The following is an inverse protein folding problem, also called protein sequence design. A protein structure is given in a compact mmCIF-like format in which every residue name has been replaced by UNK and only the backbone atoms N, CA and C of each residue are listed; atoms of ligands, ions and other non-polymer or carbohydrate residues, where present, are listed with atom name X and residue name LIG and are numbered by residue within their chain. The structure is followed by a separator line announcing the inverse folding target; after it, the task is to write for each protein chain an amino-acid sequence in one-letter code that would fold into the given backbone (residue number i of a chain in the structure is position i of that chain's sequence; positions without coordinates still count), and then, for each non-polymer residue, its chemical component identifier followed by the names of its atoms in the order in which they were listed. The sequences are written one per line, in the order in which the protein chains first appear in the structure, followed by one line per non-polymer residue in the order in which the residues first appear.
data_IF_292989931948
#
_entry.id   IF_292989931948
#
_cell.length_a   1.000
_cell.length_b   1.000
_cell.length_c   1.000
_cell.angle_alpha   90.00
_cell.angle_beta   90.00
_cell.angle_gamma   90.00
#
_symmetry.space_group_name_H-M   'P 1'
#
loop_
_entity.id
_entity.type
_entity.pdbx_description
1 polymer ?
#
# COMPACT_ATOMS: atom_id res chain seq x y z
N UNK A 1 -29.40 -39.99 -2.26
CA UNK A 1 -27.94 -39.97 -2.35
C UNK A 1 -27.86 -38.32 -2.55
N UNK A 2 -28.27 -37.81 -1.91
CA UNK A 2 -28.15 -36.62 -1.32
C UNK A 2 -26.86 -35.66 -2.08
N UNK A 3 -26.51 -35.00 -3.13
CA UNK A 3 -25.52 -34.09 -3.61
C UNK A 3 -25.09 -33.18 -2.89
N UNK A 4 -23.87 -33.20 -2.01
CA UNK A 4 -23.81 -32.24 -0.70
C UNK A 4 -23.43 -30.99 -1.57
N UNK A 5 -24.52 -29.95 -1.23
CA UNK A 5 -25.04 -28.77 -1.54
C UNK A 5 -23.80 -28.21 -1.60
N UNK A 6 -23.39 -27.57 -2.46
CA UNK A 6 -22.16 -26.37 -2.52
C UNK A 6 -22.75 -25.26 -1.78
N UNK A 7 -22.48 -25.28 -0.80
CA UNK A 7 -22.94 -23.92 0.03
C UNK A 7 -22.43 -22.48 -0.48
N UNK A 8 -23.74 -21.75 -1.10
CA UNK A 8 -23.50 -20.14 -1.90
C UNK A 8 -22.35 -19.50 -0.92
N UNK A 9 -21.36 -19.59 -1.29
CA UNK A 9 -20.43 -18.99 -0.57
C UNK A 9 -19.75 -17.94 -0.99
N UNK A 10 -20.67 -16.65 -1.23
CA UNK A 10 -20.67 -15.16 -2.08
C UNK A 10 -18.92 -14.95 -1.71
N UNK A 11 -17.79 -15.02 -2.11
CA UNK A 11 -16.85 -14.81 -2.16
C UNK A 11 -16.14 -15.07 -4.01
N UNK A 12 -15.24 -14.47 -4.38
CA UNK A 12 -14.14 -14.28 -5.51
C UNK A 12 -13.37 -15.12 -5.26
N UNK A 13 -12.51 -15.39 -4.59
CA UNK A 13 -11.33 -15.85 -4.34
C UNK A 13 -11.02 -16.91 -4.82
N UNK A 14 -12.39 -18.04 -4.74
CA UNK A 14 -11.85 -19.09 -5.11
C UNK A 14 -11.71 -19.48 -6.61
N UNK A 15 -12.44 -18.14 -7.44
CA UNK A 15 -12.21 -18.51 -9.00
C UNK A 15 -10.33 -18.09 -9.37
N UNK A 16 -9.94 -17.73 -7.99
CA UNK A 16 -8.67 -17.75 -8.40
C UNK A 16 -8.22 -19.19 -8.64
N UNK A 17 -8.42 -20.29 -8.13
CA UNK A 17 -7.45 -21.55 -8.31
C UNK A 17 -8.67 -22.62 -9.45
N UNK A 18 -9.75 -22.12 -9.63
CA UNK A 18 -10.28 -22.84 -10.53
C UNK A 18 -11.14 -23.78 -9.97
N UNK A 19 -11.91 -24.71 -11.23
CA UNK A 19 -12.75 -25.76 -10.64
C UNK A 19 -11.86 -27.06 -10.68
N UNK A 20 -12.07 -28.22 -10.15
CA UNK A 20 -11.57 -29.70 -10.44
C UNK A 20 -11.95 -30.02 -11.59
N UNK A 21 -11.49 -30.88 -12.65
CA UNK A 21 -11.42 -31.59 -13.59
C UNK A 21 -11.64 -33.09 -13.17
N UNK A 22 -12.49 -34.02 -13.41
CA UNK A 22 -12.61 -35.38 -12.92
C UNK A 22 -11.26 -36.16 -13.52
N UNK A 23 -10.64 -36.90 -12.69
CA UNK A 23 -9.76 -37.96 -13.48
C UNK A 23 -8.44 -36.94 -13.21
N UNK A 24 -8.26 -36.10 -13.11
CA UNK A 24 -6.93 -35.02 -13.21
C UNK A 24 -6.71 -34.72 -11.73
N UNK A 25 -5.00 -34.63 -11.92
CA UNK A 25 -4.24 -34.43 -9.80
C UNK A 25 -4.97 -33.37 -9.49
N UNK A 26 -5.25 -33.27 -8.51
CA UNK A 26 -6.05 -31.81 -7.72
C UNK A 26 -5.13 -31.69 -6.59
N UNK A 27 -5.19 -30.61 -5.92
CA UNK A 27 -4.48 -29.53 -4.86
C UNK A 27 -5.52 -29.76 -3.80
N UNK A 28 -5.44 -29.72 -2.65
CA UNK A 28 -6.28 -29.63 -1.64
C UNK A 28 -6.13 -28.23 -0.92
N UNK A 29 -6.89 -27.20 -0.75
CA UNK A 29 -6.67 -26.16 -0.18
C UNK A 29 -7.53 -26.32 1.20
N UNK A 30 -7.04 -25.67 2.61
CA UNK A 30 -7.62 -25.41 3.91
C UNK A 30 -7.62 -24.45 5.02
N UNK A 31 -8.44 -23.39 5.14
CA UNK A 31 -8.27 -22.44 5.29
C UNK A 31 -8.99 -22.38 6.75
N UNK A 32 -9.03 -21.22 7.88
CA UNK A 32 -9.28 -20.79 8.58
C UNK A 32 -9.84 -18.93 8.30
N UNK A 33 -11.14 -19.13 8.00
CA UNK A 33 -11.72 -17.73 7.50
C UNK A 33 -12.32 -16.70 9.16
N UNK A 34 -11.77 -15.35 8.61
CA UNK A 34 -12.02 -14.60 9.37
C UNK A 34 -12.74 -13.58 8.74
N UNK A 35 -13.75 -13.22 9.62
CA UNK A 35 -14.91 -12.17 8.91
C UNK A 35 -14.81 -10.74 9.66
N UNK A 36 -14.76 -9.66 8.97
CA UNK A 36 -15.10 -8.60 9.25
C UNK A 36 -16.38 -8.02 8.61
N UNK A 37 -17.40 -7.20 9.55
CA UNK A 37 -18.74 -6.85 9.04
C UNK A 37 -19.62 -7.96 8.23
N UNK A 38 -19.22 -9.51 8.44
CA UNK A 38 -19.97 -10.29 7.62
C UNK A 38 -19.09 -10.89 6.63
N UNK A 39 -18.17 -10.45 5.95
CA UNK A 39 -17.44 -10.34 4.97
C UNK A 39 -15.93 -10.97 5.16
N UNK A 40 -15.79 -11.91 4.58
CA UNK A 40 -14.61 -13.15 4.66
C UNK A 40 -13.35 -11.61 4.10
N UNK A 41 -12.38 -11.38 5.02
CA UNK A 41 -11.55 -10.56 4.83
C UNK A 41 -9.53 -11.34 4.91
N UNK A 42 -9.57 -12.28 5.79
CA UNK A 42 -8.25 -13.26 6.00
C UNK A 42 -8.32 -14.66 6.30
N UNK A 43 -7.60 -15.48 4.91
CA UNK A 43 -8.03 -17.03 5.03
C UNK A 43 -6.56 -17.23 5.44
N UNK A 44 -6.73 -17.56 6.71
CA UNK A 44 -5.35 -18.49 7.42
C UNK A 44 -5.43 -19.73 6.99
N UNK A 45 -4.28 -20.26 6.48
CA UNK A 45 -4.21 -21.81 6.43
C UNK A 45 -4.09 -22.69 7.63
N UNK A 46 -4.52 -23.73 7.57
CA UNK A 46 -4.61 -24.84 8.27
C UNK A 46 -3.01 -24.80 9.20
N UNK A 47 -2.19 -24.86 7.88
CA UNK A 47 -1.04 -24.93 8.83
C UNK A 47 -0.89 -23.94 9.72
N UNK A 48 -0.36 -24.44 11.27
CA UNK A 48 -0.44 -23.45 12.62
C UNK A 48 1.02 -22.71 12.34
N UNK A 49 2.08 -23.00 11.89
CA UNK A 49 3.00 -22.28 11.98
C UNK A 49 2.95 -21.18 10.67
N UNK A 50 2.65 -21.44 9.53
CA UNK A 50 2.31 -20.35 8.55
C UNK A 50 1.36 -19.13 8.81
N UNK A 51 0.14 -19.72 9.73
CA UNK A 51 -0.83 -18.80 9.97
C UNK A 51 -0.59 -18.33 10.98
N UNK A 52 0.58 -18.25 11.64
CA UNK A 52 1.24 -17.81 12.60
C UNK A 52 1.72 -16.60 12.29
N UNK A 53 2.39 -16.69 11.08
CA UNK A 53 3.82 -15.56 10.23
C UNK A 53 2.86 -14.92 8.97
N UNK A 54 1.51 -15.05 8.88
CA UNK A 54 0.29 -15.00 8.02
C UNK A 54 -0.46 -13.89 8.33
N UNK A 55 -0.48 -13.54 9.62
CA UNK A 55 -0.74 -13.05 10.22
C UNK A 55 -0.36 -11.35 10.41
N UNK A 56 0.84 -11.58 9.67
CA UNK A 56 1.73 -10.45 9.58
C UNK A 56 1.36 -9.55 8.04
N UNK A 57 0.37 -10.10 7.44
CA UNK A 57 -0.03 -9.49 6.07
C UNK A 57 -1.15 -8.51 6.82
N UNK A 58 -1.97 -8.47 7.89
CA UNK A 58 -2.80 -7.80 8.27
C UNK A 58 -1.97 -7.06 8.89
N UNK A 59 -2.69 -5.34 8.47
CA UNK A 59 -1.85 -4.42 8.83
C UNK A 59 -2.41 -3.89 10.77
N UNK A 60 -2.12 -4.40 11.36
CA UNK A 60 -2.22 -3.87 12.74
C UNK A 60 -1.44 -2.77 13.25
N UNK A 61 -2.70 -1.88 12.69
CA UNK A 61 -2.02 -0.21 13.35
C UNK A 61 -2.11 0.31 14.32
N UNK A 62 -3.66 0.24 15.10
CA UNK A 62 -3.76 0.92 15.91
C UNK A 62 -3.31 -0.41 17.57
N UNK A 63 -3.09 0.76 18.64
CA UNK A 63 -2.96 -0.58 19.77
C UNK A 63 -3.97 -1.69 19.90
N UNK A 64 -4.94 -2.03 19.65
CA UNK A 64 -5.83 -2.75 19.84
C UNK A 64 -5.99 -3.69 18.30
N UNK A 65 -5.46 -3.42 17.68
CA UNK A 65 -5.11 -4.24 16.43
C UNK A 65 -4.34 -5.38 16.69
N UNK A 66 -3.45 -4.75 17.32
CA UNK A 66 -2.02 -5.04 17.34
C UNK A 66 -2.25 -6.50 18.85
N UNK A 67 -3.11 -5.64 19.68
CA UNK A 67 -3.56 -6.72 21.09
C UNK A 67 -4.11 -7.63 20.28
N UNK A 68 -4.88 -7.58 19.29
CA UNK A 68 -6.10 -8.64 18.37
C UNK A 68 -5.13 -9.11 18.07
N UNK A 69 -4.15 -9.16 17.19
CA UNK A 69 -3.04 -9.44 16.06
C UNK A 69 -2.52 -10.44 17.35
N UNK A 70 -1.89 -10.27 18.41
CA UNK A 70 -0.89 -11.04 19.31
C UNK A 70 -1.78 -12.36 19.64
N UNK A 71 -3.22 -11.65 20.00
CA UNK A 71 -3.67 -12.87 20.68
C UNK A 71 -4.57 -13.87 19.90
N UNK A 72 -5.05 -13.56 19.11
CA UNK A 72 -4.76 -14.73 17.53
C UNK A 72 -3.29 -15.22 17.12
N UNK A 73 -2.51 -14.61 17.15
CA UNK A 73 -1.47 -15.20 17.33
C UNK A 73 -0.92 -16.56 18.37
N UNK A 74 -1.27 -16.09 19.59
CA UNK A 74 -1.03 -16.52 20.87
C UNK A 74 -2.04 -18.00 20.53
N UNK A 75 -3.50 -17.64 20.21
CA UNK A 75 -4.55 -18.75 20.21
C UNK A 75 -3.96 -19.88 19.58
N UNK A 76 -3.64 -19.33 17.97
CA UNK A 76 -2.85 -20.24 16.93
C UNK A 76 -2.10 -20.60 16.97
N UNK A 77 -1.21 -20.69 17.95
CA UNK A 77 0.48 -20.84 18.53
C UNK A 77 0.18 -21.90 19.73
N UNK A 78 -1.02 -21.43 20.36
CA UNK A 78 -0.96 -22.57 21.74
C UNK A 78 -1.91 -23.35 21.29
N UNK A 79 -2.22 -23.83 20.30
CA UNK A 79 -3.52 -25.11 20.11
C UNK A 79 -4.74 -24.95 20.67
N UNK A 80 -5.18 -23.63 21.31
CA UNK A 80 -6.67 -23.23 21.66
C UNK A 80 -7.69 -23.52 20.67
N UNK A 81 -9.02 -24.32 20.80
CA UNK A 81 -9.99 -24.63 20.19
C UNK A 81 -10.71 -23.10 20.16
N UNK A 82 -10.68 -23.28 18.72
CA UNK A 82 -11.53 -21.99 18.45
C UNK A 82 -13.02 -22.43 18.26
N UNK A 83 -13.76 -22.67 18.60
CA UNK A 83 -15.50 -22.72 18.10
C UNK A 83 -15.92 -21.97 17.31
N UNK A 84 -15.60 -20.64 17.39
CA UNK A 84 -16.21 -19.65 16.72
C UNK A 84 -15.42 -19.52 14.96
N UNK A 85 -14.32 -20.10 14.59
CA UNK A 85 -13.87 -19.82 13.44
C UNK A 85 -14.57 -20.90 12.28
N UNK A 86 -14.95 -20.20 11.42
CA UNK A 86 -15.37 -20.43 10.36
C UNK A 86 -13.65 -21.43 9.60
N UNK A 87 -14.28 -22.77 8.88
CA UNK A 87 -13.18 -23.44 7.87
C UNK A 87 -13.93 -22.95 6.30
N UNK A 88 -12.85 -23.20 5.64
CA UNK A 88 -13.53 -23.16 4.19
C UNK A 88 -11.93 -24.13 4.03
N UNK A 89 -12.75 -25.16 2.65
CA UNK A 89 -12.04 -26.07 1.78
C UNK A 89 -12.38 -25.86 0.38
N UNK A 90 -11.27 -25.96 -0.18
CA UNK A 90 -11.41 -26.03 -1.73
C UNK A 90 -10.08 -27.04 -2.33
N UNK A 91 -10.38 -27.31 -3.16
CA UNK A 91 -10.38 -28.35 -4.17
C UNK A 91 -9.79 -27.80 -5.84
N UNK A 92 -8.64 -27.69 -6.33
CA UNK A 92 -7.99 -27.04 -7.50
C UNK A 92 -7.83 -28.19 -8.29
N UNK A 93 -8.10 -28.21 -9.54
CA UNK A 93 -6.86 -28.68 -10.55
C UNK A 93 -5.88 -28.68 -10.43
N UNK A 94 -4.61 -29.70 -10.24
CA UNK A 94 -3.30 -29.07 -10.31
C UNK A 94 -2.58 -28.74 -11.82
N UNK A 95 -3.56 -29.05 -12.70
CA UNK A 95 -3.17 -28.49 -13.80
C UNK A 95 -3.31 -26.93 -14.04
N UNK A 96 -4.09 -26.44 -13.21
CA UNK A 96 -4.51 -24.92 -13.50
C UNK A 96 -3.50 -24.40 -13.62
N UNK A 97 -3.72 -23.26 -15.06
CA UNK A 97 -2.52 -22.49 -15.03
C UNK A 97 -1.79 -21.34 -13.43
N UNK A 98 -3.01 -20.89 -12.77
CA UNK A 98 -2.17 -20.12 -12.16
C UNK A 98 -1.78 -20.83 -10.49
N UNK A 99 -2.29 -22.29 -10.27
CA UNK A 99 -1.80 -23.38 -9.14
C UNK A 99 -0.19 -23.59 -10.11
N UNK A 100 0.25 -23.99 -11.29
CA UNK A 100 1.05 -24.05 -11.98
C UNK A 100 2.25 -22.88 -11.83
N UNK A 101 1.66 -21.44 -11.85
CA UNK A 101 2.51 -20.48 -11.85
C UNK A 101 2.95 -20.24 -10.38
N UNK A 102 1.80 -20.47 -9.31
CA UNK A 102 1.95 -20.55 -7.91
C UNK A 102 2.90 -21.35 -7.49
N UNK A 103 2.91 -22.59 -7.52
CA UNK A 103 3.76 -23.57 -7.05
C UNK A 103 5.18 -23.24 -7.65
N UNK A 104 5.30 -22.90 -8.88
CA UNK A 104 6.88 -22.61 -9.34
C UNK A 104 7.64 -21.77 -9.13
N UNK A 105 6.82 -20.18 -8.66
CA UNK A 105 7.44 -19.63 -7.83
C UNK A 105 8.11 -19.71 -6.78
N UNK A 106 7.43 -20.89 -5.55
CA UNK A 106 8.03 -21.10 -4.61
C UNK A 106 9.18 -22.64 -4.65
N UNK A 107 9.27 -23.07 -5.93
CA UNK A 107 10.00 -23.89 -6.82
C UNK A 107 9.07 -25.41 -6.06
N UNK A 108 7.88 -25.53 -6.38
CA UNK A 108 7.34 -26.93 -5.97
C UNK A 108 6.51 -27.40 -6.70
N UNK A 109 6.32 -28.43 -7.12
CA UNK A 109 4.88 -29.39 -7.82
C UNK A 109 3.74 -28.85 -7.53
N UNK A 110 2.75 -28.45 -7.86
CA UNK A 110 1.44 -28.18 -8.11
C UNK A 110 0.63 -28.80 -7.24
N UNK A 111 0.60 -30.21 -6.92
CA UNK A 111 0.29 -31.47 -6.44
C UNK A 111 0.53 -30.63 -4.84
N UNK A 112 1.97 -30.69 -4.72
CA UNK A 112 2.59 -30.54 -3.54
C UNK A 112 2.49 -28.65 -2.99
N UNK A 113 1.60 -27.77 -3.28
CA UNK A 113 1.62 -26.20 -3.19
C UNK A 113 0.83 -26.25 -1.75
N UNK A 114 1.06 -25.42 -1.24
CA UNK A 114 0.82 -25.81 0.38
C UNK A 114 -0.02 -24.57 0.51
N UNK A 115 -1.02 -24.49 1.10
CA UNK A 115 -2.57 -23.74 1.25
C UNK A 115 -1.79 -22.29 2.42
N UNK A 116 -2.06 -21.06 0.25
CA UNK A 116 -1.59 -20.30 0.58
C UNK A 116 -2.36 -19.08 2.12
N UNK A 117 -1.84 -18.58 2.33
CA UNK A 117 -3.00 -17.36 3.33
C UNK A 117 -3.36 -16.30 2.65
N UNK A 118 -4.65 -16.00 2.63
CA UNK A 118 -5.17 -14.89 1.67
C UNK A 118 -5.63 -13.88 2.26
N UNK A 119 -5.60 -12.16 2.13
CA UNK A 119 -5.74 -11.09 2.08
C UNK A 119 -6.57 -10.37 1.20
N UNK A 120 -8.44 -10.81 1.19
CA UNK A 120 -9.32 -9.98 0.72
C UNK A 120 -8.86 -8.49 0.64
N UNK A 121 -9.05 -7.48 -0.38
CA UNK A 121 -9.07 -6.86 -0.16
C UNK A 121 -10.41 -6.17 0.27
N UNK A 122 -10.97 -5.00 0.50
CA UNK A 122 -12.13 -3.95 0.56
C UNK A 122 -13.37 -4.38 -0.49
N UNK A 123 -14.43 -5.36 0.19
CA UNK A 123 -15.30 -5.83 -0.92
C UNK A 123 -16.06 -4.32 -1.38
N UNK A 124 -16.53 -3.54 -0.49
CA UNK A 124 -16.86 -1.65 -1.00
C UNK A 124 -15.68 -1.14 -1.59
N UNK A 125 -14.64 -1.57 -2.08
CA UNK A 125 -13.88 -0.99 -2.96
C UNK A 125 -13.74 -0.99 -4.24
N UNK A 126 -13.35 -0.39 -5.56
CA UNK A 126 -13.74 -0.71 -7.02
C UNK A 126 -13.02 -1.44 -7.37
N UNK A 127 -13.09 -2.60 -7.58
CA UNK A 127 -12.14 -3.85 -8.05
C UNK A 127 -11.19 -4.55 -6.68
N UNK A 128 -12.01 -4.90 -5.96
CA UNK A 128 -11.22 -6.00 -4.53
C UNK A 128 -10.12 -6.59 -5.29
N UNK A 129 -8.92 -6.23 -4.79
CA UNK A 129 -7.66 -7.40 -5.28
C UNK A 129 -7.43 -8.44 -4.14
N UNK A 130 -6.40 -9.64 -4.35
CA UNK A 130 -6.41 -10.04 -3.64
C UNK A 130 -4.71 -10.59 -3.44
N UNK A 131 -4.73 -10.70 -1.99
CA UNK A 131 -3.11 -11.07 -1.93
C UNK A 131 -2.66 -11.99 -1.13
N UNK A 132 -2.03 -12.72 -1.57
CA UNK A 132 -1.35 -14.43 -1.23
C UNK A 132 -0.28 -14.11 -1.01
N UNK A 133 0.11 -14.99 0.31
CA UNK A 133 1.16 -15.59 1.01
C UNK A 133 1.47 -16.51 0.82
N UNK A 134 2.65 -16.93 -0.08
CA UNK A 134 2.88 -18.07 -0.52
C UNK A 134 3.97 -18.53 0.17
N UNK A 135 4.09 -19.88 1.03
CA UNK A 135 5.31 -20.77 1.69
C UNK A 135 6.28 -21.38 0.58
N UNK A 136 7.05 -21.70 0.92
CA UNK A 136 8.19 -22.95 0.93
C UNK A 136 7.76 -24.14 1.83
N UNK A 137 8.19 -25.26 1.30
CA UNK A 137 8.31 -26.38 1.89
C UNK A 137 8.28 -26.24 3.30
N UNK A 138 9.38 -25.59 4.20
CA UNK A 138 9.50 -25.34 5.41
C UNK A 138 8.15 -24.51 6.02
N UNK A 139 7.45 -24.48 5.32
CA UNK A 139 6.44 -23.49 6.20
C UNK A 139 6.73 -22.20 6.46
N UNK A 140 7.34 -21.51 5.50
CA UNK A 140 8.13 -19.93 5.78
C UNK A 140 7.88 -19.52 4.34
N UNK A 141 7.46 -18.03 4.73
CA UNK A 141 6.47 -17.03 4.31
C UNK A 141 8.05 -16.52 2.90
N UNK A 142 7.55 -16.41 1.49
CA UNK A 142 8.50 -16.29 0.32
C UNK A 142 8.39 -15.81 -0.36
N UNK A 143 6.70 -15.41 -0.76
CA UNK A 143 6.62 -14.98 -2.30
C UNK A 143 5.49 -14.04 -1.62
N UNK A 144 4.65 -12.52 -1.96
CA UNK A 144 3.56 -11.94 -1.75
C UNK A 144 3.33 -12.06 -3.44
N UNK A 145 1.73 -12.91 -3.51
CA UNK A 145 0.89 -12.33 -5.20
C UNK A 145 0.06 -11.56 -4.89
N UNK A 146 0.02 -10.35 -5.55
CA UNK A 146 -1.68 -9.93 -6.17
C UNK A 146 -1.58 -10.14 -7.29
N UNK A 147 -3.48 -10.22 -6.67
CA UNK A 147 -4.38 -10.62 -8.20
C UNK A 147 -5.25 -10.04 -7.89
N UNK A 148 -6.10 -9.75 -9.22
CA UNK A 148 -7.18 -8.89 -9.39
C UNK A 148 -8.53 -10.08 -10.55
N UNK A 149 -9.06 -10.32 -10.33
CA UNK A 149 -10.55 -11.19 -10.70
C UNK A 149 -11.35 -11.06 -11.65
N UNK A 150 -11.84 -9.25 -11.52
CA UNK A 150 -12.83 -8.46 -11.66
C UNK A 150 -12.10 -7.84 -12.79
N UNK A 151 -12.58 -7.27 -13.96
CA UNK A 151 -11.82 -6.52 -15.17
C UNK A 151 -11.51 -5.02 -14.41
N UNK A 152 -12.17 -4.41 -13.03
CA UNK A 152 -11.53 -3.22 -12.58
C UNK A 152 -10.42 -3.60 -11.78
N UNK A 153 -10.28 -4.96 -11.26
CA UNK A 153 -9.30 -5.29 -10.54
C UNK A 153 -8.26 -5.70 -11.07
N UNK A 154 -8.27 -6.39 -12.34
CA UNK A 154 -7.41 -6.66 -13.34
C UNK A 154 -6.26 -5.18 -13.74
N UNK A 155 -7.36 -4.72 -14.18
CA UNK A 155 -6.79 -3.03 -15.02
C UNK A 155 -5.56 -2.39 -13.48
N UNK A 156 -6.13 -2.45 -12.04
CA UNK A 156 -5.20 -2.13 -10.95
C UNK A 156 -4.20 -2.77 -10.62
N UNK A 157 -4.10 -4.00 -10.73
CA UNK A 157 -3.08 -5.23 -10.71
C UNK A 157 -2.24 -4.52 -11.90
N UNK A 158 -2.75 -4.73 -13.02
CA UNK A 158 -1.51 -4.15 -13.97
C UNK A 158 -1.08 -2.86 -14.21
N UNK A 159 -2.05 -1.48 -13.52
CA UNK A 159 -1.05 -0.54 -13.70
C UNK A 159 -0.20 -0.23 -12.49
N UNK A 160 -0.59 -1.18 -11.11
CA UNK A 160 0.79 -1.37 -10.43
C UNK A 160 1.97 -1.96 -11.01
N UNK A 161 1.94 -2.71 -11.81
CA UNK A 161 2.82 -3.77 -12.13
C UNK A 161 3.39 -3.02 -13.00
N UNK A 162 2.46 -2.24 -13.98
CA UNK A 162 3.11 -1.31 -14.96
C UNK A 162 4.13 -0.21 -14.39
N UNK A 163 3.83 0.30 -13.04
CA UNK A 163 4.54 1.39 -12.47
C UNK A 163 5.75 0.96 -12.46
N UNK A 164 5.79 -0.39 -11.41
CA UNK A 164 6.92 -0.70 -11.00
C UNK A 164 8.05 -1.20 -11.84
N UNK A 165 7.60 -1.94 -12.81
CA UNK A 165 8.10 -2.49 -13.79
C UNK A 165 9.18 -1.23 -15.10
N UNK A 166 8.47 0.18 -14.48
CA UNK A 166 8.82 1.23 -15.28
C UNK A 166 10.28 2.10 -13.95
N UNK A 167 9.84 1.52 -12.52
CA UNK A 167 11.01 2.69 -12.05
C UNK A 167 12.17 2.23 -12.26
N UNK A 168 13.27 3.04 -12.20
CA UNK A 168 14.83 3.05 -12.47
C UNK A 168 15.13 2.12 -11.32
N UNK A 169 16.00 1.27 -12.04
CA UNK A 169 16.84 -0.51 -11.69
C UNK A 169 17.53 -0.05 -10.72
N UNK A 170 17.37 -0.54 -9.45
CA UNK A 170 17.86 -0.63 -8.12
C UNK A 170 17.19 0.97 -7.46
N UNK A 171 16.29 1.40 -7.69
CA UNK A 171 15.87 2.41 -6.94
C UNK A 171 15.53 2.24 -5.23
N UNK A 172 16.18 3.02 -4.33
CA UNK A 172 15.88 2.92 -2.92
C UNK A 172 14.02 2.40 -2.96
N UNK A 173 14.54 1.41 -2.18
CA UNK A 173 13.33 0.74 -1.32
C UNK A 173 12.50 0.98 -1.67
N UNK A 174 12.44 0.43 -3.32
CA UNK A 174 11.24 -0.50 -4.15
C UNK A 174 11.68 -1.83 -4.47
N UNK A 175 10.08 -2.60 -4.74
CA UNK A 175 10.67 -4.37 -4.56
C UNK A 175 10.66 -4.08 -6.05
N UNK A 176 11.39 -5.46 -6.28
CA UNK A 176 11.34 -5.91 -7.46
C UNK A 176 10.06 -7.13 -7.87
N UNK A 177 9.71 -6.55 -8.93
CA UNK A 177 8.60 -7.68 -9.63
C UNK A 177 9.63 -8.95 -10.19
N UNK A 178 8.97 -10.45 -9.32
CA UNK A 178 9.55 -11.25 -9.76
C UNK A 178 9.22 -11.69 -10.84
N UNK A 179 8.07 -11.97 -10.73
CA UNK A 179 7.29 -12.51 -11.86
C UNK A 179 5.64 -12.15 -12.39
N UNK A 180 4.76 -12.02 -13.24
CA UNK A 180 3.95 -11.72 -13.94
C UNK A 180 3.19 -12.96 -14.70
N UNK A 181 1.56 -13.01 -14.29
CA UNK A 181 0.66 -13.51 -14.95
C UNK A 181 -0.54 -13.22 -15.32
N UNK A 182 -1.06 -13.55 -16.26
CA UNK A 182 -2.39 -13.64 -17.13
C UNK A 182 -3.00 -14.40 -17.46
N UNK A 183 -4.18 -14.89 -17.31
CA UNK A 183 -4.80 -15.71 -17.95
C UNK A 183 -7.16 -14.75 -18.14
N UNK A 184 -7.40 -15.49 -18.99
CA UNK A 184 -8.69 -15.07 -18.91
C UNK A 184 -9.47 -14.73 -17.66
N UNK A 185 -8.94 -15.64 -16.62
CA UNK A 185 -9.92 -15.43 -15.29
C UNK A 185 -8.82 -14.51 -14.63
N UNK A 186 -7.56 -14.49 -14.64
CA UNK A 186 -6.63 -13.69 -13.16
C UNK A 186 -5.79 -12.24 -14.02
N UNK A 187 -5.49 -11.49 -13.28
CA UNK A 187 -4.63 -10.37 -13.81
C UNK A 187 -3.40 -10.57 -12.47
N UNK A 188 -2.29 -11.18 -12.27
CA UNK A 188 -1.26 -10.97 -11.45
C UNK A 188 -0.07 -10.86 -11.36
N UNK A 189 0.46 -10.04 -10.40
CA UNK A 189 2.39 -10.10 -10.21
C UNK A 189 2.84 -10.78 -8.98
N UNK A 190 4.22 -11.02 -8.75
CA UNK A 190 4.29 -11.55 -7.74
C UNK A 190 5.55 -10.60 -7.17
N UNK A 191 5.73 -10.79 -5.80
CA UNK A 191 6.87 -9.68 -5.32
C UNK A 191 7.40 -10.74 -4.22
N UNK A 192 8.65 -10.41 -3.79
CA UNK A 192 9.36 -11.07 -2.67
C UNK A 192 8.49 -11.12 -1.46
N UNK A 193 8.78 -11.95 -0.32
CA UNK A 193 7.97 -11.50 0.74
C UNK A 193 9.01 -10.82 1.59
N UNK A 194 8.53 -9.26 2.29
CA UNK A 194 9.35 -8.72 3.17
C UNK A 194 8.89 -8.43 4.31
N UNK A 195 10.17 -9.34 5.08
CA UNK A 195 9.94 -9.58 6.44
C UNK A 195 9.64 -8.06 7.21
N UNK A 196 9.15 -7.84 8.69
CA UNK A 196 9.82 -6.87 9.51
C UNK A 196 8.53 -5.99 9.96
N UNK A 197 8.40 -5.29 10.60
CA UNK A 197 7.73 -4.22 11.34
C UNK A 197 7.42 -2.96 10.21
N UNK A 198 6.39 -2.56 10.65
CA UNK A 198 6.49 -0.68 10.18
C UNK A 198 7.53 0.11 10.74
N UNK A 199 8.00 1.03 10.27
CA UNK A 199 8.56 2.29 11.37
C UNK A 199 8.18 2.55 12.22
N UNK A 200 8.87 2.49 13.69
CA UNK A 200 8.43 2.81 14.35
C UNK A 200 8.44 4.29 15.23
N UNK A 201 9.16 5.03 14.37
CA UNK A 201 9.63 6.33 14.97
C UNK A 201 9.58 6.96 13.33
N UNK A 202 9.58 8.70 13.59
CA UNK A 202 9.25 9.36 12.12
C UNK A 202 10.88 10.05 12.54
N UNK A 203 11.75 9.17 12.02
CA UNK A 203 12.96 9.28 12.05
C UNK A 203 13.12 10.44 10.32
N UNK A 204 13.74 12.04 11.15
CA UNK A 204 13.52 12.76 9.34
C UNK A 204 14.98 12.83 8.52
N UNK A 205 15.78 11.51 9.20
CA UNK A 205 16.97 11.30 9.00
C UNK A 205 17.02 9.90 7.77
N UNK A 206 16.47 8.88 8.03
CA UNK A 206 16.53 7.77 7.26
C UNK A 206 15.10 8.25 6.34
N UNK A 207 14.18 9.08 6.76
CA UNK A 207 13.04 9.58 5.75
C UNK A 207 13.56 10.59 4.85
N UNK A 208 14.30 10.89 4.79
CA UNK A 208 15.30 11.89 3.85
C UNK A 208 16.28 11.47 2.65
N UNK A 209 17.31 10.21 3.39
CA UNK A 209 17.95 9.61 2.67
C UNK A 209 17.40 8.84 1.69
N UNK A 210 16.17 7.83 2.08
CA UNK A 210 14.71 7.45 0.98
C UNK A 210 14.85 8.42 0.01
N UNK A 211 13.87 9.07 0.18
CA UNK A 211 13.29 10.53 -0.41
C UNK A 211 14.35 10.81 -1.35
N UNK A 212 15.30 11.11 -1.41
CA UNK A 212 16.51 12.11 -1.89
C UNK A 212 17.05 10.95 -2.81
N UNK A 213 17.24 9.88 -2.84
CA UNK A 213 17.01 9.12 -4.00
C UNK A 213 16.46 8.77 -4.82
N UNK A 214 14.83 9.22 -4.72
CA UNK A 214 13.95 9.28 -5.68
C UNK A 214 14.07 9.88 -6.48
N UNK A 215 14.62 11.67 -6.48
CA UNK A 215 15.09 12.57 -7.28
C UNK A 215 15.49 12.61 -8.12
N UNK A 216 15.30 12.81 -9.58
CA UNK A 216 15.85 12.68 -10.88
C UNK A 216 15.88 13.96 -11.05
N UNK A 217 17.42 14.39 -10.59
CA UNK A 217 18.27 15.34 -11.02
C UNK A 217 18.84 15.60 -12.65
N UNK A 218 18.70 14.68 -13.41
CA UNK A 218 19.40 14.63 -14.62
C UNK A 218 17.66 15.37 -15.43
N UNK A 219 16.29 15.34 -14.92
CA UNK A 219 15.52 16.40 -15.37
C UNK A 219 14.77 17.26 -14.67
N UNK A 220 14.47 18.18 -15.73
CA UNK A 220 13.46 19.19 -15.10
C UNK A 220 12.57 19.21 -15.40
N UNK A 221 11.22 19.90 -14.76
CA UNK A 221 9.59 19.79 -15.51
C UNK A 221 9.45 21.37 -14.69
N UNK A 222 8.36 21.87 -15.44
CA UNK A 222 7.40 23.31 -14.45
C UNK A 222 6.54 22.41 -13.49
N UNK A 223 6.59 23.10 -12.93
CA UNK A 223 5.22 22.32 -11.77
C UNK A 223 4.30 22.20 -12.59
N UNK A 224 3.65 23.17 -13.45
CA UNK A 224 2.43 23.19 -14.03
C UNK A 224 2.27 21.90 -15.32
N UNK A 225 3.12 21.36 -15.35
CA UNK A 225 3.78 19.97 -16.25
C UNK A 225 3.36 18.68 -15.74
N UNK A 226 3.68 18.65 -14.66
CA UNK A 226 3.69 17.33 -13.28
C UNK A 226 1.94 16.81 -13.53
N UNK A 227 1.77 15.59 -13.69
CA UNK A 227 0.54 15.31 -14.06
C UNK A 227 -0.51 14.87 -12.41
N UNK A 228 0.21 15.30 -11.28
CA UNK A 228 -0.45 15.46 -10.05
C UNK A 228 -1.17 17.27 -10.22
N UNK A 229 -0.18 17.86 -10.45
CA UNK A 229 -0.57 19.39 -10.46
C UNK A 229 -1.76 19.27 -11.92
N UNK A 230 -1.81 18.89 -12.97
CA UNK A 230 -2.65 18.95 -13.80
C UNK A 230 -4.23 18.29 -13.50
N UNK A 231 -3.92 17.86 -12.49
CA UNK A 231 -4.88 17.05 -11.72
C UNK A 231 -5.68 17.93 -10.90
N UNK A 232 -5.00 18.19 -10.12
CA UNK A 232 -5.56 19.56 -9.33
C UNK A 232 -5.90 20.63 -10.10
N UNK A 233 -4.91 21.38 -11.34
CA UNK A 233 -6.11 22.65 -11.78
C UNK A 233 -7.51 22.35 -12.10
N UNK A 234 -7.77 20.91 -12.88
CA UNK A 234 -9.15 20.67 -13.17
C UNK A 234 -9.70 20.45 -12.28
N UNK A 235 -9.56 19.76 -11.06
CA UNK A 235 -10.36 20.11 -9.82
C UNK A 235 -10.91 21.08 -8.94
N UNK A 236 -10.32 22.15 -9.15
CA UNK A 236 -9.74 22.85 -7.94
C UNK A 236 -9.19 24.77 -9.19
N UNK A 237 -9.39 24.45 -9.92
CA UNK A 237 -9.69 25.75 -11.44
C UNK A 237 -10.09 27.11 -10.39
N UNK A 238 -11.29 26.68 -9.56
CA UNK A 238 -11.86 27.88 -9.13
C UNK A 238 -11.58 28.47 -7.64
N UNK A 239 -10.74 27.57 -7.08
CA UNK A 239 -10.60 27.28 -5.62
C UNK A 239 -9.88 28.74 -5.48
N UNK A 240 -9.83 29.55 -4.69
CA UNK A 240 -8.72 31.29 -4.86
C UNK A 240 -6.87 30.87 -3.98
N UNK A 241 -7.21 29.59 -3.21
CA UNK A 241 -6.03 28.99 -2.68
C UNK A 241 -5.55 28.35 -4.01
N UNK A 242 -5.65 27.78 -4.61
CA UNK A 242 -5.61 27.36 -6.57
C UNK A 242 -4.93 28.13 -7.28
N UNK A 243 -5.73 29.73 -7.20
CA UNK A 243 -5.25 30.67 -8.29
C UNK A 243 -4.18 31.54 -7.85
N UNK A 244 -4.22 31.49 -6.77
CA UNK A 244 -2.91 32.29 -6.21
C UNK A 244 -1.62 31.49 -6.13
N UNK A 245 -1.85 29.87 -5.86
CA UNK A 245 -0.86 29.04 -6.14
C UNK A 245 -0.19 28.79 -7.66
N UNK A 246 -1.15 28.86 -8.08
CA UNK A 246 -0.75 28.66 -9.48
C UNK A 246 0.05 30.14 -10.24
N UNK A 247 -0.13 31.20 -9.24
CA UNK A 247 0.75 32.62 -9.92
C UNK A 247 1.88 32.21 -8.99
N UNK A 248 1.85 31.66 -7.90
CA UNK A 248 3.21 31.22 -7.40
C UNK A 248 4.64 29.95 -7.64
N UNK A 249 3.82 28.85 -8.11
CA UNK A 249 4.15 27.74 -8.27
C UNK A 249 4.34 27.36 -9.57
N UNK A 250 3.30 27.81 -10.59
CA UNK A 250 2.90 27.27 -12.19
C UNK A 250 4.55 26.85 -12.85
N UNK A 251 4.89 28.10 -13.21
CA UNK A 251 6.22 28.27 -13.83
C UNK A 251 7.61 27.86 -13.25
N UNK A 252 7.33 27.09 -11.70
CA UNK A 252 8.59 26.80 -11.54
C UNK A 252 9.22 26.09 -12.30
N UNK A 253 10.30 25.90 -12.12
CA UNK A 253 10.81 24.52 -12.61
C UNK A 253 11.52 23.64 -11.62
N UNK A 254 11.48 22.77 -11.36
CA UNK A 254 11.58 21.79 -10.29
C UNK A 254 12.44 20.27 -10.69
N UNK A 255 13.00 19.63 -10.06
CA UNK A 255 13.46 18.12 -10.51
C UNK A 255 12.32 17.74 -9.86
N UNK A 256 11.87 16.62 -10.92
CA UNK A 256 10.47 15.61 -10.69
C UNK A 256 11.12 14.41 -10.07
N UNK A 257 10.16 14.29 -8.76
CA UNK A 257 10.43 12.50 -8.17
C UNK A 257 10.03 11.44 -8.38
N UNK A 258 10.44 10.28 -8.00
CA UNK A 258 9.59 9.14 -8.15
C UNK A 258 8.30 9.32 -6.68
N UNK A 259 6.98 9.51 -7.15
CA UNK A 259 5.80 9.65 -6.33
C UNK A 259 5.39 8.49 -6.15
N UNK A 260 5.55 8.23 -4.72
CA UNK A 260 4.13 7.03 -4.66
C UNK A 260 3.14 6.84 -4.06
N UNK A 261 2.58 8.50 -3.45
CA UNK A 261 1.01 8.66 -3.79
C UNK A 261 0.10 8.02 -2.50
N UNK A 262 1.04 7.39 -1.96
CA UNK A 262 0.34 6.74 -0.29
C UNK A 262 1.69 6.72 0.42
N UNK A 263 2.32 7.60 0.63
CA UNK A 263 3.56 7.20 1.39
C UNK A 263 3.76 7.27 3.05
N UNK A 264 3.34 6.13 3.83
CA UNK A 264 3.11 6.12 5.44
C UNK A 264 3.40 4.89 5.73
N UNK A 265 3.78 5.20 6.87
CA UNK A 265 4.89 3.76 7.73
C UNK A 265 4.07 2.33 7.14
N UNK A 266 2.86 2.41 7.31
CA UNK A 266 2.26 0.82 7.44
C UNK A 266 2.45 0.25 6.04
N UNK A 267 2.97 1.28 5.07
CA UNK A 267 3.08 0.93 3.16
C UNK A 267 4.54 0.85 3.46
N UNK A 268 5.38 0.44 4.53
CA UNK A 268 6.68 0.33 4.96
C UNK A 268 7.16 -1.13 5.60
N UNK A 269 8.03 -1.40 5.05
CA UNK A 269 8.77 -2.78 5.59
C UNK A 269 10.15 -2.43 6.04
N UNK A 270 10.82 -2.55 7.34
CA UNK A 270 11.87 -2.47 7.85
C UNK A 270 12.49 -3.91 8.34
N UNK A 271 13.62 -3.80 6.98
CA UNK A 271 14.24 -5.90 7.41
C UNK A 271 15.32 -5.70 8.97
N UNK A 272 14.99 -6.42 9.53
CA UNK A 272 14.86 -6.65 10.97
C UNK A 272 16.78 -7.10 11.05
N UNK A 273 17.15 -7.29 10.00
CA UNK A 273 18.80 -7.53 10.20
C UNK A 273 19.53 -6.63 9.32
N UNK A 274 18.85 -5.28 8.69
CA UNK A 274 20.15 -4.48 8.04
C UNK A 274 19.14 -3.06 8.14
N UNK A 275 18.35 -2.95 8.52
CA UNK A 275 17.49 -1.45 8.98
C UNK A 275 16.68 -1.19 7.67
N UNK A 276 16.97 -1.84 6.13
CA UNK A 276 16.50 -1.03 5.34
C UNK A 276 15.29 -1.09 5.02
N UNK A 277 15.07 -0.05 4.04
CA UNK A 277 13.16 0.28 4.33
C UNK A 277 12.94 -0.47 2.96
N UNK A 278 11.64 -1.09 2.43
CA UNK A 278 11.25 -1.66 1.67
C UNK A 278 9.77 -1.09 1.70
N UNK A 279 9.50 -0.08 0.49
CA UNK A 279 8.47 0.49 0.34
C UNK A 279 7.20 -0.52 -0.54
N UNK A 280 5.55 -0.71 0.19
CA UNK A 280 5.04 -1.19 -0.50
C UNK A 280 3.66 -0.38 -1.14
N UNK A 281 2.94 -1.39 -1.90
CA UNK A 281 1.82 -0.28 -2.52
C UNK A 281 1.80 0.59 -3.08
N UNK A 282 2.67 0.89 -4.58
CA UNK A 282 2.80 1.68 -5.44
C UNK A 282 1.65 1.85 -6.36
N UNK A 283 0.63 1.89 -5.95
CA UNK A 283 -1.03 1.53 -6.53
C UNK A 283 -1.11 2.98 -7.32
N UNK A 284 -0.85 4.43 -6.57
CA UNK A 284 -1.23 5.82 -6.79
C UNK A 284 0.84 6.04 -7.46
N UNK A 285 1.66 5.52 -7.59
CA UNK A 285 2.77 6.18 -7.95
C UNK A 285 2.93 6.96 -9.49
N UNK A 286 3.79 7.40 -9.51
CA UNK A 286 4.00 8.28 -10.82
C UNK A 286 5.87 8.42 -10.65
N UNK A 287 6.55 8.00 -12.07
CA UNK A 287 7.80 8.69 -12.38
C UNK A 287 7.62 10.12 -12.27
N UNK A 288 6.95 10.54 -12.83
CA UNK A 288 7.61 12.75 -12.70
C UNK A 288 6.48 13.03 -11.66
N UNK A 289 6.24 12.93 -10.47
CA UNK A 289 5.81 13.13 -9.14
C UNK A 289 6.25 14.85 -8.57
N UNK A 290 5.58 15.14 -7.82
CA UNK A 290 5.44 16.58 -6.79
C UNK A 290 6.75 16.26 -6.47
N UNK A 291 7.68 16.97 -6.03
CA UNK A 291 8.73 16.70 -5.03
C UNK A 291 8.01 17.46 -3.61
N UNK A 292 8.56 17.00 -2.23
CA UNK A 292 8.06 17.13 -0.78
C UNK A 292 6.70 16.36 -1.13
N UNK A 293 6.19 16.21 -1.75
CA UNK A 293 4.55 15.55 -1.56
C UNK A 293 4.46 14.21 -0.36
N UNK A 294 5.49 12.96 -0.78
CA UNK A 294 5.55 11.80 0.11
C UNK A 294 6.29 12.84 1.46
N UNK A 295 6.69 13.09 1.56
CA UNK A 295 6.88 14.07 2.57
C UNK A 295 5.71 14.17 4.08
N UNK A 296 5.23 15.25 3.13
CA UNK A 296 3.53 15.94 4.01
C UNK A 296 2.92 14.83 3.94
N UNK A 297 2.83 14.21 3.08
CA UNK A 297 1.69 12.30 3.39
C UNK A 297 1.92 11.72 4.41
N UNK A 298 3.54 11.31 4.67
CA UNK A 298 4.24 10.56 5.50
C UNK A 298 4.18 11.26 7.08
N UNK A 299 4.18 12.68 7.25
CA UNK A 299 4.34 13.17 8.46
C UNK A 299 2.58 13.20 9.01
N UNK A 300 1.61 14.13 7.76
CA UNK A 300 0.54 14.40 8.08
C UNK A 300 -0.26 13.34 8.39
N UNK A 301 -0.40 11.91 7.21
CA UNK A 301 -1.35 11.03 7.59
C UNK A 301 -1.16 10.46 9.48
N UNK A 302 0.73 9.99 9.38
CA UNK A 302 0.93 9.47 10.76
C UNK A 302 0.75 10.33 11.70
N UNK A 303 0.47 11.94 11.93
CA UNK A 303 0.04 12.54 13.15
C UNK A 303 -1.23 12.29 13.43
N UNK A 304 -2.21 12.67 12.26
CA UNK A 304 -3.59 12.15 12.69
C UNK A 304 -3.72 10.88 12.82
N UNK A 305 -3.46 9.67 12.05
CA UNK A 305 -4.26 8.49 12.20
C UNK A 305 -3.41 7.73 13.44
N UNK A 306 -2.15 7.94 13.28
CA UNK A 306 -1.59 7.00 14.41
C UNK A 306 -1.23 8.18 15.74
N UNK A 307 -0.87 8.97 15.89
CA UNK A 307 -1.00 10.02 16.83
C UNK A 307 -2.43 11.02 17.69
N UNK A 308 -3.25 10.66 16.58
CA UNK A 308 -4.56 11.76 16.85
C UNK A 308 -4.05 12.87 16.99
N UNK A 309 -3.33 13.75 16.72
CA UNK A 309 -3.12 15.03 17.10
C UNK A 309 -3.92 16.00 16.66
N UNK A 310 -4.29 17.57 17.39
CA UNK A 310 -4.92 18.66 17.11
C UNK A 310 -5.16 19.17 16.08
N UNK A 311 -5.32 20.26 15.25
CA UNK A 311 -5.05 20.67 14.21
C UNK A 311 -3.94 21.60 14.49
N UNK A 312 -3.74 21.86 15.72
CA UNK A 312 -2.55 23.04 16.05
C UNK A 312 -1.53 22.00 16.60
N UNK A 313 -1.64 21.08 16.69
CA UNK A 313 -0.18 20.09 17.27
C UNK A 313 0.39 19.42 15.37
N UNK A 314 -0.62 19.36 14.92
CA UNK A 314 -0.44 19.01 13.82
C UNK A 314 0.52 20.11 12.80
N UNK A 315 -0.02 21.45 12.87
CA UNK A 315 0.59 21.98 12.58
C UNK A 315 2.04 22.75 12.69
N UNK A 316 2.54 22.56 13.41
CA UNK A 316 3.62 22.20 14.39
C UNK A 316 4.45 21.02 14.03
N UNK A 317 3.99 20.37 13.97
CA UNK A 317 4.72 19.09 13.39
C UNK A 317 5.11 19.43 11.87
N UNK A 318 4.46 19.67 11.09
CA UNK A 318 4.81 20.04 9.99
C UNK A 318 5.43 21.15 9.52
N UNK A 319 5.29 22.36 10.22
CA UNK A 319 6.46 23.15 10.79
C UNK A 319 7.31 22.97 11.14
N UNK A 320 7.97 22.17 12.04
CA UNK A 320 8.86 21.68 12.58
C UNK A 320 9.71 20.89 11.27
N UNK A 321 8.91 20.05 10.44
CA UNK A 321 9.60 19.29 9.61
C UNK A 321 10.41 20.00 8.44
N UNK A 322 9.42 21.23 8.61
CA UNK A 322 10.37 22.01 7.10
C UNK A 322 11.51 22.89 7.89
N UNK A 323 11.59 22.85 9.12
CA UNK A 323 12.50 23.54 9.81
C UNK A 323 13.50 22.17 9.96
N UNK A 324 13.68 20.66 9.47
CA UNK A 324 15.03 19.70 9.60
C UNK A 324 15.75 19.90 8.84
N UNK A 325 16.81 19.56 9.36
CA UNK A 325 18.54 19.24 8.12
C UNK A 325 17.88 18.59 7.02
N UNK A 326 17.39 17.56 7.07
CA UNK A 326 17.27 16.17 6.09
C UNK A 326 15.82 17.14 5.16
N UNK A 327 15.22 17.19 5.75
CA UNK A 327 14.54 18.45 4.62
C UNK A 327 14.51 19.36 3.75
N UNK A 328 15.08 20.11 4.41
CA UNK A 328 16.11 21.18 3.76
C UNK A 328 17.30 20.71 2.68
N UNK A 329 17.93 19.77 2.92
CA UNK A 329 18.72 19.15 1.94
C UNK A 329 17.98 18.55 0.69
N UNK A 330 16.91 17.90 1.22
CA UNK A 330 16.22 17.65 -0.03
C UNK A 330 15.31 18.80 -0.96
N UNK A 331 15.53 19.72 0.01
CA UNK A 331 14.38 20.63 -0.67
C UNK A 331 15.28 21.61 -1.94
N UNK A 332 16.29 21.70 -0.95
CA UNK A 332 17.95 22.02 -2.39
C UNK A 332 17.75 21.17 -3.32
N UNK A 333 18.04 19.98 -3.33
CA UNK A 333 18.01 18.95 -4.35
C UNK A 333 17.24 18.77 -5.17
N UNK A 334 15.97 18.86 -4.55
CA UNK A 334 14.71 19.16 -5.23
C UNK A 334 14.63 20.31 -5.94
N UNK A 335 15.59 21.72 -5.58
CA UNK A 335 15.26 22.51 -6.45
C UNK A 335 13.75 23.15 -5.80
N UNK A 336 13.13 23.31 -4.96
CA UNK A 336 11.96 23.95 -4.22
C UNK A 336 12.07 24.57 -2.83
N UNK A 337 13.58 24.99 -2.44
CA UNK A 337 14.02 25.76 -1.39
C UNK A 337 13.30 27.33 -1.68
N UNK A 338 12.09 27.17 -0.92
CA UNK A 338 11.54 28.68 -0.62
C UNK A 338 10.20 28.66 -1.36
N UNK A 339 9.96 27.06 -1.33
CA UNK A 339 8.14 26.64 -2.27
C UNK A 339 7.56 26.03 -1.18
N UNK A 340 8.20 25.78 -0.10
CA UNK A 340 7.69 24.62 1.13
C UNK A 340 5.95 24.96 1.50
N UNK A 341 5.94 25.87 1.78
CA UNK A 341 4.65 26.32 2.47
C UNK A 341 4.02 26.17 0.89
N UNK A 342 4.27 26.76 -0.08
CA UNK A 342 3.09 27.06 -1.26
C UNK A 342 2.71 25.02 -1.73
N UNK A 343 3.96 24.44 -1.64
CA UNK A 343 3.51 22.62 -1.73
C UNK A 343 3.02 22.29 -1.00
N UNK A 344 2.72 22.37 0.38
CA UNK A 344 2.38 22.30 1.24
C UNK A 344 0.94 22.52 1.27
N UNK A 345 0.97 23.52 0.97
CA UNK A 345 -0.79 23.73 0.82
C UNK A 345 -1.27 22.90 -0.88
N UNK A 346 0.02 23.08 -1.63
CA UNK A 346 -0.75 22.40 -2.96
C UNK A 346 -1.36 20.62 -2.87
N UNK A 347 -0.61 20.39 -1.75
CA UNK A 347 -0.53 19.08 -1.11
C UNK A 347 -1.95 18.97 -0.54
N UNK A 348 -2.08 19.91 0.27
CA UNK A 348 -3.25 19.60 1.10
C UNK A 348 -4.53 20.01 0.72
N UNK A 349 -4.71 20.70 -0.80
CA UNK A 349 -6.03 20.91 -1.71
C UNK A 349 -5.96 19.88 -2.56
N UNK A 350 -4.71 19.00 -3.01
CA UNK A 350 -4.59 17.77 -3.86
C UNK A 350 -5.59 16.32 -2.59
N UNK A 351 -5.11 16.71 -1.30
CA UNK A 351 -5.06 16.14 -0.40
C UNK A 351 -6.76 15.82 -0.28
N UNK A 352 -7.79 16.82 -0.17
CA UNK A 352 -8.91 17.15 0.35
C UNK A 352 -9.60 16.84 -1.48
N UNK A 353 -9.31 17.28 -2.28
CA UNK A 353 -10.05 17.25 -3.22
C UNK A 353 -9.91 15.93 -4.66
N UNK A 354 -8.66 15.09 -4.96
CA UNK A 354 -8.39 14.43 -5.23
C UNK A 354 -8.15 13.07 -4.66
N UNK A 355 -7.77 12.91 -3.59
CA UNK A 355 -7.31 11.92 -2.75
C UNK A 355 -8.88 11.55 -2.12
N UNK A 356 -9.25 12.50 -1.93
CA UNK A 356 -10.58 12.33 -0.75
C UNK A 356 -10.55 11.78 0.30
N UNK A 357 -9.24 11.19 1.77
CA UNK A 357 -9.63 10.06 2.48
C UNK A 357 -10.32 9.87 3.33
N UNK A 358 -11.14 8.66 3.44
CA UNK A 358 -12.24 8.52 4.18
C UNK A 358 -11.92 8.76 5.81
N UNK A 359 -10.68 8.74 6.22
CA UNK A 359 -10.30 8.89 7.87
C UNK A 359 -9.28 10.20 7.42
N UNK A 360 -9.40 11.06 8.60
CA UNK A 360 -8.48 12.15 8.90
C UNK A 360 -8.78 13.55 7.70
N UNK A 361 -9.84 13.77 6.86
CA UNK A 361 -10.30 14.54 5.84
C UNK A 361 -10.32 15.91 6.47
N UNK A 362 -11.23 16.07 7.69
CA UNK A 362 -11.84 17.21 8.37
C UNK A 362 -10.69 17.34 9.47
N UNK A 363 -9.04 16.96 9.72
CA UNK A 363 -8.09 17.32 9.78
C UNK A 363 -6.81 18.10 8.92
N UNK A 364 -7.26 17.61 8.19
CA UNK A 364 -6.68 18.01 6.89
C UNK A 364 -6.97 19.33 6.35
N UNK A 365 -8.58 19.43 6.38
CA UNK A 365 -9.12 21.24 5.95
C UNK A 365 -8.53 21.99 7.21
N UNK A 366 -8.96 21.51 8.22
CA UNK A 366 -8.35 22.68 9.67
C UNK A 366 -6.99 23.03 9.51
N UNK A 367 -5.74 22.03 9.19
CA UNK A 367 -4.27 22.16 8.70
C UNK A 367 -4.28 23.47 7.58
N UNK A 368 -5.44 22.97 6.60
CA UNK A 368 -5.43 23.81 5.54
C UNK A 368 -5.92 25.70 5.87
N UNK A 369 -6.35 25.51 6.79
CA UNK A 369 -7.18 26.92 7.12
C UNK A 369 -6.01 27.55 7.91
N UNK A 370 -5.23 26.47 8.76
CA UNK A 370 -4.14 27.40 9.70
C UNK A 370 -3.67 27.72 9.34
N UNK A 371 -2.56 27.16 8.07
CA UNK A 371 -1.44 27.63 7.30
C UNK A 371 -1.98 29.04 6.61
N UNK A 372 -3.29 28.45 6.08
CA UNK A 372 -3.57 29.80 5.13
C UNK A 372 -3.70 31.07 6.15
N UNK A 373 -3.42 30.96 7.42
CA UNK A 373 -4.17 31.97 8.44
C UNK A 373 -2.68 32.83 8.78
N UNK A 374 -1.76 31.50 8.81
CA UNK A 374 -0.28 32.26 9.19
C UNK A 374 0.55 32.55 7.98
N UNK A 375 0.14 32.37 6.94
CA UNK A 375 0.71 33.20 5.49
C UNK A 375 0.14 34.52 5.25
N UNK A 376 -1.43 34.76 5.74
CA UNK A 376 -2.12 36.08 5.38
C UNK A 376 -1.18 36.76 6.52
N UNK A 377 -0.79 36.65 7.73
CA UNK A 377 -0.55 37.43 8.60
C UNK A 377 1.27 38.23 8.09
N UNK A 378 1.95 37.52 6.96
CA UNK A 378 2.94 37.94 6.16
C UNK A 378 3.01 38.78 5.25
N UNK A 379 2.19 38.58 4.50
CA UNK A 379 1.56 39.24 2.94
C UNK A 379 1.19 40.94 3.37
N UNK A 380 0.71 41.28 4.84
CA UNK A 380 0.58 42.46 4.69
C UNK A 380 1.69 43.55 4.98
N UNK A 381 3.32 43.20 4.96
CA UNK A 381 4.37 44.17 4.51
C UNK A 381 4.64 44.73 3.20
#
# INVERSE_FOLDING_TARGET
MTDPMHPNYGTQWEQLFGVPIDGRPVVRFSWFVLRKHGHAFLFLPSDRRFACQALMLYPAQTPFARAARALLRQVVRLHLPMPTIERASWIASAENEFVKFTAELVGLAPSALPTPAVLAGNPAGPGPRYMLLLSDSDGLPKIVVKAGISPAAKELIRAESNILSRLPAGLAGTPRILANFKSEQVEVFALQYFAGDSPRTNDPHILGALLERWINTNQTVRIADVPAWQRLARACAEHDIFKWLAGVLADRVVHPVVWHGDFVPWNIKVNPKDGRWTVLDWERAEQVGMPAWDWFHYVIQTEILVNKRSGIDLFRAVESLLGTEPFRAYAARARITGLERSLLLAYLLYNNHIIHPAEGLDHAIELLKLIKLAGGAGAKK
#
